data_IF_749719195672
#
_entry.id   IF_749719195672
#
_cell.length_a   1.000
_cell.length_b   1.000
_cell.length_c   1.000
_cell.angle_alpha   90.00
_cell.angle_beta   90.00
_cell.angle_gamma   90.00
#
_symmetry.space_group_name_H-M   'P 1'
#
loop_
_entity.id
_entity.type
_entity.pdbx_description
1 polymer ?
#
# COMPACT_ATOMS: atom_id res chain seq x y z
N UNK A 1 12.65 15.05 -4.98
CA UNK A 1 10.89 14.75 -4.96
C UNK A 1 10.38 15.89 -5.13
N UNK A 2 9.08 16.77 -5.30
CA UNK A 2 8.31 17.59 -5.41
C UNK A 2 7.82 17.31 -4.12
N UNK A 3 7.79 18.04 -2.61
CA UNK A 3 6.90 17.88 -1.83
C UNK A 3 5.57 17.63 -1.68
N UNK A 4 5.11 18.01 -2.84
CA UNK A 4 3.27 18.23 -2.81
C UNK A 4 2.98 16.98 -3.86
N UNK A 5 4.05 15.99 -4.29
CA UNK A 5 3.77 14.71 -4.75
C UNK A 5 3.80 13.67 -3.67
N UNK A 6 4.34 13.82 -2.42
CA UNK A 6 4.31 13.30 -0.98
C UNK A 6 3.28 13.43 -0.48
N UNK A 7 2.42 14.41 -0.61
CA UNK A 7 1.22 14.25 -0.16
C UNK A 7 -0.09 13.40 -0.01
N UNK A 8 0.00 12.97 -1.54
CA UNK A 8 -0.37 12.40 -2.47
C UNK A 8 -0.67 10.60 -2.06
N UNK A 9 0.04 10.20 -2.03
CA UNK A 9 -0.03 8.78 -0.97
C UNK A 9 0.39 8.66 0.30
N UNK A 10 0.22 9.35 0.84
CA UNK A 10 0.40 9.50 2.35
C UNK A 10 -1.17 9.57 2.86
N UNK A 11 -1.96 10.53 2.09
CA UNK A 11 -3.18 10.78 2.31
C UNK A 11 -3.88 9.06 1.94
N UNK A 12 -3.50 8.68 0.71
CA UNK A 12 -4.11 7.65 0.60
C UNK A 12 -3.94 6.50 1.16
N UNK A 13 -2.94 6.20 1.89
CA UNK A 13 -2.60 5.28 2.85
C UNK A 13 -3.34 5.82 4.34
N UNK A 14 -4.12 6.53 4.66
CA UNK A 14 -4.27 6.80 5.94
C UNK A 14 -6.00 6.48 5.20
N UNK A 15 -6.22 7.15 4.01
CA UNK A 15 -8.00 6.91 3.84
C UNK A 15 -8.34 5.95 3.62
N UNK A 16 -7.42 4.74 2.84
CA UNK A 16 -7.84 3.32 2.50
C UNK A 16 -7.38 2.85 3.40
N UNK A 17 -6.82 3.01 4.60
CA UNK A 17 -6.84 2.22 5.92
C UNK A 17 -8.41 2.27 6.78
N UNK A 18 -8.77 3.23 6.73
CA UNK A 18 -9.75 3.83 7.72
C UNK A 18 -11.33 3.10 6.53
N UNK A 19 -11.06 3.27 5.15
CA UNK A 19 -12.07 2.89 4.44
C UNK A 19 -12.10 1.28 4.89
N UNK A 20 -11.18 0.75 4.71
CA UNK A 20 -10.86 -0.80 4.87
C UNK A 20 -11.17 -1.22 6.51
N UNK A 21 -10.74 -0.85 7.22
CA UNK A 21 -11.48 -0.68 9.32
C UNK A 21 -12.85 -0.87 8.64
N UNK A 22 -13.66 -0.51 8.14
CA UNK A 22 -15.32 0.13 7.49
C UNK A 22 -16.26 -0.85 6.87
N UNK A 23 -14.98 -1.52 6.76
CA UNK A 23 -15.97 -3.03 5.37
C UNK A 23 -16.10 -4.10 6.23
N UNK A 24 -17.44 -4.68 6.09
CA UNK A 24 -17.73 -6.49 6.38
C UNK A 24 -17.15 -7.24 6.19
N UNK A 25 -16.87 -7.01 4.81
CA UNK A 25 -16.43 -8.32 3.59
C UNK A 25 -14.98 -8.07 3.64
N UNK A 26 -14.63 -9.04 3.95
CA UNK A 26 -13.15 -9.87 3.87
C UNK A 26 -12.67 -9.02 2.47
N UNK A 27 -13.08 -9.56 1.72
CA UNK A 27 -12.50 -9.43 0.34
C UNK A 27 -12.49 -8.03 0.23
N UNK A 28 -13.60 -7.11 0.36
CA UNK A 28 -13.72 -5.74 0.13
C UNK A 28 -12.40 -4.86 1.21
N UNK A 29 -12.44 -5.34 2.68
CA UNK A 29 -11.17 -4.97 3.30
C UNK A 29 -9.56 -5.20 2.77
N UNK A 30 -9.84 -6.55 2.49
CA UNK A 30 -8.33 -7.11 1.85
C UNK A 30 -8.13 -5.73 0.54
N UNK A 31 -9.28 -5.50 -0.61
CA UNK A 31 -9.24 -4.58 -1.86
C UNK A 31 -9.00 -3.35 -1.42
N UNK A 32 -9.15 -2.51 -0.03
CA UNK A 32 -8.81 -1.39 0.19
C UNK A 32 -7.71 -1.20 0.83
N UNK A 33 -7.21 -2.51 1.74
CA UNK A 33 -5.95 -2.39 2.33
C UNK A 33 -4.50 -2.99 1.45
N UNK A 34 -4.91 -3.77 -0.36
CA UNK A 34 -4.03 -3.14 -1.18
C UNK A 34 -3.94 -1.54 -1.94
N UNK A 35 -4.88 -1.25 -1.76
CA UNK A 35 -4.49 0.01 -2.02
C UNK A 35 -3.70 1.24 -1.01
N UNK A 36 -4.17 0.90 -0.16
CA UNK A 36 -2.85 1.33 1.29
C UNK A 36 -1.38 0.84 1.15
N UNK A 37 -1.58 -0.41 1.07
CA UNK A 37 0.36 -1.08 0.74
C UNK A 37 0.76 -0.82 -0.56
N UNK A 38 0.24 -0.58 -1.78
CA UNK A 38 0.53 -0.08 -2.90
C UNK A 38 0.92 1.42 -2.80
N UNK A 39 0.19 2.05 -2.32
CA UNK A 39 0.44 3.76 -2.02
C UNK A 39 1.75 3.91 -1.22
N UNK A 40 1.99 2.72 -0.08
CA UNK A 40 3.70 3.15 0.67
C UNK A 40 4.68 2.50 -0.37
N UNK A 41 4.51 1.85 -1.17
CA UNK A 41 5.49 1.12 -2.36
C UNK A 41 5.39 2.98 -3.30
N UNK A 42 4.50 3.28 -3.97
CA UNK A 42 4.61 4.48 -4.41
C UNK A 42 5.65 5.55 -3.72
N UNK A 43 4.78 5.55 -2.23
CA UNK A 43 5.79 7.02 -1.37
C UNK A 43 7.17 6.40 -1.33
N UNK A 44 7.54 5.21 -1.17
CA UNK A 44 9.07 4.57 -1.21
C UNK A 44 9.58 4.67 -2.51
N UNK A 45 9.32 4.78 -3.72
CA UNK A 45 9.52 5.28 -4.52
C UNK A 45 9.80 6.82 -5.09
N UNK A 46 8.67 7.58 -4.41
CA UNK A 46 8.77 8.85 -4.94
C UNK A 46 9.86 9.47 -4.00
N UNK A 47 10.60 9.15 -3.05
CA UNK A 47 11.46 9.41 -1.92
C UNK A 47 12.96 9.57 -2.91
N UNK A 48 12.95 8.28 -3.38
CA UNK A 48 14.09 8.45 -4.83
C UNK A 48 15.24 8.30 -3.92
N UNK A 49 15.50 7.75 -2.80
CA UNK A 49 16.74 7.43 -2.14
C UNK A 49 17.00 6.32 -2.40
N UNK A 50 18.24 5.65 -2.39
CA UNK A 50 18.61 4.26 -2.73
C UNK A 50 18.00 2.94 -1.61
N UNK A 51 18.02 3.74 -0.43
CA UNK A 51 16.93 2.85 0.65
C UNK A 51 15.61 2.74 0.12
N UNK A 52 14.95 3.91 0.31
CA UNK A 52 13.24 3.48 -0.14
C UNK A 52 13.15 2.93 -1.51
N UNK A 53 14.27 3.04 -2.12
CA UNK A 53 13.64 2.23 -3.74
C UNK A 53 13.93 0.58 -3.24
N UNK A 54 15.12 0.19 -3.22
CA UNK A 54 15.23 -1.28 -2.30
C UNK A 54 14.24 -1.55 -1.74
N UNK A 55 14.15 -0.80 -0.18
CA UNK A 55 12.48 -0.94 0.68
C UNK A 55 11.34 -1.38 -0.46
N UNK A 56 10.80 -0.53 -1.31
CA UNK A 56 9.79 -0.60 -2.01
C UNK A 56 9.68 -2.10 -2.89
N UNK A 57 10.84 -1.79 -3.32
CA UNK A 57 10.90 -3.08 -4.65
C UNK A 57 10.77 -4.73 -3.53
N UNK A 58 11.19 -5.01 -2.53
CA UNK A 58 11.21 -5.40 -1.28
C UNK A 58 9.58 -5.58 -1.14
N UNK A 59 8.94 -4.37 -0.85
CA UNK A 59 7.50 -4.23 -0.14
C UNK A 59 6.50 -5.22 -1.13
N UNK A 60 7.25 -5.09 -2.64
CA UNK A 60 5.79 -5.43 -3.66
C UNK A 60 6.05 -7.20 -3.85
N UNK A 61 7.16 -7.40 -3.23
CA UNK A 61 6.96 -8.91 -3.47
C UNK A 61 6.66 -9.81 -2.07
N UNK A 62 7.06 -8.40 -1.26
CA UNK A 62 5.73 -9.69 0.03
C UNK A 62 4.97 -8.86 0.11
N UNK A 63 3.92 -8.04 -0.24
CA UNK A 63 2.78 -7.40 -0.36
C UNK A 63 1.76 -8.47 -1.34
N UNK A 64 2.60 -8.87 -2.68
CA UNK A 64 1.80 -10.13 -3.66
C UNK A 64 1.90 -11.06 -2.89
N UNK A 65 2.86 -11.67 -2.41
CA UNK A 65 3.07 -13.44 -1.76
C UNK A 65 1.60 -13.14 -0.41
N UNK A 66 1.85 -12.22 0.27
CA UNK A 66 1.05 -12.04 1.60
C UNK A 66 -0.73 -12.36 1.25
N UNK A 67 -0.66 -10.83 -0.45
CA UNK A 67 -2.13 -10.91 -1.20
C UNK A 67 -2.58 -11.70 -1.33
N UNK A 68 -2.12 -13.08 -2.37
CA UNK A 68 -2.63 -13.81 -2.96
C UNK A 68 -2.97 -14.97 -1.93
N UNK A 69 -2.44 -15.12 -1.17
CA UNK A 69 -2.52 -16.24 0.01
C UNK A 69 -3.94 -15.91 0.65
N UNK A 70 -4.22 -14.50 1.16
CA UNK A 70 -5.12 -13.93 1.90
C UNK A 70 -6.52 -14.09 0.93
N UNK A 71 -6.20 -13.54 -0.37
CA UNK A 71 -7.57 -13.73 -0.92
C UNK A 71 -7.87 -15.62 -1.32
N UNK A 72 -6.78 -16.17 -1.23
CA UNK A 72 -7.30 -17.36 -1.60
C UNK A 72 -8.27 -18.33 -0.46
N UNK A 73 -8.06 -17.48 0.58
CA UNK A 73 -8.61 -18.01 1.96
C UNK A 73 -9.82 -17.39 2.25
N UNK A 74 -9.39 -16.11 1.96
CA UNK A 74 -11.25 -15.70 2.28
C UNK A 74 -12.18 -15.43 0.82
#
# INVERSE_FOLDING_TARGET
ANQILLWFPIITIVLASLIALSKDNLKERLAYSTISQLSYIVLGALLATQQAVIGAGMHIAMHAFGKIALFFAA
#
